data_IF_084203745894
#
_entry.id   IF_084203745894
#
_cell.length_a   1.000
_cell.length_b   1.000
_cell.length_c   1.000
_cell.angle_alpha   90.00
_cell.angle_beta   90.00
_cell.angle_gamma   90.00
#
_symmetry.space_group_name_H-M   'P 1'
#
loop_
_entity.id
_entity.type
_entity.pdbx_description
1 polymer ?
#
# COMPACT_ATOMS: atom_id res chain seq x y z
N UNK A 1 -25.00 -3.09 -6.45
CA UNK A 1 -23.90 -2.91 -6.84
C UNK A 1 -23.24 -1.74 -6.66
N UNK A 2 -21.97 -1.21 -6.78
CA UNK A 2 -21.42 0.22 -7.41
C UNK A 2 -20.02 0.17 -7.33
N UNK A 3 -19.34 0.07 -8.41
CA UNK A 3 -17.77 0.31 -8.81
C UNK A 3 -17.37 1.79 -7.93
N UNK A 4 -16.42 0.92 -7.04
CA UNK A 4 -15.55 2.49 -6.64
C UNK A 4 -14.32 3.15 -7.78
N UNK A 5 -14.76 3.97 -7.85
CA UNK A 5 -13.40 5.30 -8.87
C UNK A 5 -12.53 5.43 -8.42
N UNK A 6 -11.92 4.45 -7.70
CA UNK A 6 -10.15 5.02 -7.33
C UNK A 6 -9.50 6.21 -7.70
N UNK A 7 -9.57 6.30 -9.27
CA UNK A 7 -8.79 6.90 -9.66
C UNK A 7 -9.05 8.42 -9.56
N UNK A 8 -10.76 8.53 -9.51
CA UNK A 8 -11.40 10.26 -8.63
C UNK A 8 -10.64 10.33 -7.30
N UNK A 9 -10.83 9.20 -6.45
CA UNK A 9 -9.98 9.28 -5.18
C UNK A 9 -9.00 10.27 -5.09
N UNK A 10 -8.17 9.21 -6.08
CA UNK A 10 -6.28 9.66 -6.09
C UNK A 10 -6.64 10.95 -6.87
N UNK A 11 -6.98 11.32 -7.78
CA UNK A 11 -6.88 12.54 -8.44
C UNK A 11 -7.19 14.00 -7.50
N UNK A 12 -8.27 13.98 -6.65
CA UNK A 12 -8.72 14.80 -5.47
C UNK A 12 -8.09 14.85 -4.54
N UNK A 13 -6.74 13.65 -4.03
CA UNK A 13 -5.90 13.86 -3.28
C UNK A 13 -4.65 14.60 -3.84
N UNK A 14 -4.07 14.57 -4.91
CA UNK A 14 -3.04 15.00 -5.74
C UNK A 14 -3.42 16.08 -6.06
N UNK A 15 -4.53 16.46 -6.80
CA UNK A 15 -5.11 18.11 -6.50
C UNK A 15 -5.02 18.62 -4.99
N UNK A 16 -4.90 18.37 -4.33
CA UNK A 16 -4.86 18.95 -3.06
C UNK A 16 -3.52 19.29 -2.67
N UNK A 17 -3.06 17.90 -2.90
CA UNK A 17 -0.91 18.00 -2.53
C UNK A 17 -0.48 18.95 -3.60
N UNK A 18 -0.74 19.22 -4.67
CA UNK A 18 -0.78 20.27 -5.99
C UNK A 18 -0.77 22.01 -5.56
N UNK A 19 -2.09 21.99 -4.58
CA UNK A 19 -2.40 23.10 -4.30
C UNK A 19 -1.49 23.18 -3.62
N UNK A 20 -1.37 22.54 -2.13
CA UNK A 20 -0.25 23.05 -0.94
C UNK A 20 0.84 23.16 -1.22
N UNK A 21 1.75 22.57 -2.20
CA UNK A 21 2.78 23.24 -2.81
C UNK A 21 2.96 24.08 -3.60
N UNK A 22 1.97 24.51 -3.73
CA UNK A 22 2.51 25.54 -5.07
C UNK A 22 3.29 26.50 -4.50
N UNK A 23 4.37 27.06 -5.40
CA UNK A 23 5.33 27.99 -4.69
C UNK A 23 6.19 28.07 -3.53
N UNK A 24 6.29 27.14 -3.13
CA UNK A 24 6.89 25.69 -1.85
C UNK A 24 7.52 25.08 -2.20
N UNK A 25 8.81 25.01 -1.09
CA UNK A 25 9.52 24.13 -1.12
C UNK A 25 8.85 22.77 -0.73
N UNK A 26 9.21 21.88 -2.16
CA UNK A 26 8.73 20.92 -2.03
C UNK A 26 9.49 19.49 -1.89
N UNK A 27 8.93 18.13 -1.73
CA UNK A 27 9.57 17.15 -0.85
C UNK A 27 10.60 16.31 -1.65
N UNK A 28 11.91 15.57 -1.72
CA UNK A 28 12.61 14.85 -2.47
C UNK A 28 12.03 13.90 -1.98
N UNK A 29 11.04 12.59 -2.95
CA UNK A 29 11.16 11.47 -3.51
C UNK A 29 12.21 10.69 -3.59
N UNK A 30 13.05 9.51 -2.75
CA UNK A 30 13.81 8.69 -3.06
C UNK A 30 13.18 7.29 -3.55
N UNK A 31 13.78 6.44 -4.68
CA UNK A 31 13.26 5.02 -5.16
C UNK A 31 14.73 4.11 -5.11
N UNK A 32 14.71 3.12 -4.47
CA UNK A 32 15.94 2.65 -4.95
C UNK A 32 15.00 0.87 -5.43
N UNK A 33 15.60 0.56 -6.81
CA UNK A 33 14.99 -0.37 -7.12
C UNK A 33 16.00 -1.77 -7.85
N UNK A 34 16.28 -2.56 -7.76
CA UNK A 34 17.18 -3.83 -7.81
C UNK A 34 16.70 -4.84 -8.83
N UNK A 35 17.71 -5.10 -9.95
CA UNK A 35 17.75 -5.75 -10.52
C UNK A 35 16.17 -4.89 -12.15
N UNK A 36 15.87 -5.97 -12.94
CA UNK A 36 15.19 -5.72 -14.18
C UNK A 36 13.81 -6.18 -14.26
N UNK A 37 13.13 -6.39 -13.33
CA UNK A 37 11.75 -7.01 -12.58
C UNK A 37 10.46 -6.01 -13.47
N UNK A 38 10.12 -6.49 -15.06
CA UNK A 38 9.71 -5.67 -15.62
C UNK A 38 8.37 -5.42 -14.53
N UNK A 39 7.94 -5.73 -14.10
CA UNK A 39 6.67 -5.41 -12.99
C UNK A 39 6.95 -4.15 -11.82
N UNK A 40 8.26 -4.38 -10.89
CA UNK A 40 8.42 -3.21 -10.35
C UNK A 40 8.77 -1.78 -11.21
N UNK A 41 9.19 -2.14 -12.54
CA UNK A 41 9.78 -1.12 -13.60
C UNK A 41 8.43 -0.35 -13.56
N UNK A 42 7.19 -0.94 -13.67
CA UNK A 42 5.80 -0.36 -14.10
C UNK A 42 5.54 0.60 -12.86
N UNK A 43 5.77 -0.11 -11.93
CA UNK A 43 5.31 0.86 -10.44
C UNK A 43 5.98 2.12 -9.99
N UNK A 44 7.58 1.41 -10.35
CA UNK A 44 8.70 3.06 -10.05
C UNK A 44 8.28 3.95 -11.36
N UNK A 45 7.98 3.52 -12.57
CA UNK A 45 7.88 4.66 -13.42
C UNK A 45 6.32 5.59 -12.82
N UNK A 46 5.59 4.72 -12.34
CA UNK A 46 3.97 4.98 -11.90
C UNK A 46 4.37 6.56 -10.69
N UNK A 47 4.92 5.49 -9.99
CA UNK A 47 5.47 6.56 -8.77
C UNK A 47 6.30 7.86 -9.06
N UNK A 48 6.76 7.18 -10.02
CA UNK A 48 7.80 9.27 -10.47
C UNK A 48 6.93 9.68 -10.87
N UNK A 49 6.03 9.44 -12.19
CA UNK A 49 5.27 10.02 -12.98
C UNK A 49 4.26 11.16 -12.07
N UNK A 50 3.35 9.78 -10.94
CA UNK A 50 2.32 11.09 -10.00
C UNK A 50 3.26 12.09 -9.25
N UNK A 51 4.37 11.73 -9.07
CA UNK A 51 5.31 12.17 -8.15
C UNK A 51 5.59 13.82 -8.63
N UNK A 52 6.21 13.67 -10.06
CA UNK A 52 6.42 14.71 -10.80
C UNK A 52 4.80 15.49 -10.99
N UNK A 53 4.14 15.12 -11.45
CA UNK A 53 2.42 15.49 -11.48
C UNK A 53 2.02 16.52 -10.53
N UNK A 54 2.43 16.28 -9.43
CA UNK A 54 2.15 16.56 -7.90
C UNK A 54 3.05 18.09 -7.93
N UNK A 55 3.99 18.08 -8.64
CA UNK A 55 5.53 18.73 -8.39
C UNK A 55 6.82 18.43 -7.17
N UNK A 56 6.69 17.32 -6.83
CA UNK A 56 7.65 16.87 -5.99
C UNK A 56 8.83 16.28 -7.07
N UNK A 57 10.13 16.77 -6.34
CA UNK A 57 11.29 16.39 -6.82
C UNK A 57 11.56 14.87 -6.49
N UNK A 58 12.29 13.67 -7.50
CA UNK A 58 12.58 12.72 -7.24
C UNK A 58 13.88 12.14 -8.11
N UNK A 59 14.31 11.07 -6.83
CA UNK A 59 15.58 10.40 -7.01
C UNK A 59 15.54 9.34 -7.40
N UNK A 60 15.55 8.93 -8.72
CA UNK A 60 15.55 7.38 -9.14
C UNK A 60 16.82 6.71 -8.85
N UNK A 61 16.85 5.39 -8.74
CA UNK A 61 18.25 4.76 -8.47
C UNK A 61 17.98 3.40 -8.80
N UNK A 62 18.58 3.12 -9.92
CA UNK A 62 18.05 1.35 -10.10
C UNK A 62 19.81 1.12 -10.23
N UNK A 63 19.96 -0.20 -9.84
CA UNK A 63 21.01 -1.29 -9.68
C UNK A 63 20.73 -2.61 -10.22
N UNK A 64 21.60 -2.67 -9.99
CA UNK A 64 22.10 -4.08 -11.05
C UNK A 64 22.01 -4.97 -10.24
N UNK A 65 20.85 -6.37 -10.80
CA UNK A 65 20.56 -7.67 -10.01
C UNK A 65 21.50 -8.31 -9.17
N UNK A 66 23.01 -8.14 -10.10
CA UNK A 66 24.33 -8.61 -9.36
C UNK A 66 24.97 -7.39 -8.40
N UNK A 67 24.17 -6.64 -7.91
CA UNK A 67 24.59 -5.92 -6.94
C UNK A 67 25.23 -6.75 -5.26
N UNK A 68 26.24 -6.59 -5.03
CA UNK A 68 26.36 -6.70 -3.44
C UNK A 68 25.27 -6.22 -2.19
N UNK A 69 25.17 -7.16 -1.36
CA UNK A 69 24.41 -6.59 0.01
C UNK A 69 24.82 -5.41 0.87
N UNK A 70 26.57 -5.37 0.83
CA UNK A 70 27.10 -4.09 0.79
C UNK A 70 27.02 -2.95 0.64
N UNK A 71 26.87 -2.94 -1.17
CA UNK A 71 26.79 -1.66 -1.86
C UNK A 71 25.75 -1.69 -1.53
N UNK A 72 24.65 -1.88 -1.55
CA UNK A 72 22.83 -1.83 -1.74
C UNK A 72 23.10 -1.30 -0.52
N UNK A 73 23.04 -1.90 0.84
CA UNK A 73 23.68 -0.85 2.31
C UNK A 73 23.57 0.30 2.16
N UNK A 74 25.13 0.62 1.48
CA UNK A 74 25.58 2.10 1.16
C UNK A 74 24.65 2.97 0.32
N UNK A 75 24.25 2.31 -0.95
CA UNK A 75 23.39 2.92 -1.48
C UNK A 75 21.66 3.59 -0.81
N UNK A 76 21.85 2.43 -0.05
CA UNK A 76 20.31 3.11 0.96
C UNK A 76 20.47 3.96 1.45
N UNK A 77 21.91 4.13 2.81
CA UNK A 77 22.37 5.34 3.59
C UNK A 77 22.21 6.21 2.53
N UNK A 78 23.29 6.39 1.82
CA UNK A 78 23.42 7.53 0.92
C UNK A 78 21.97 8.36 0.40
N UNK A 79 21.17 7.58 -0.04
CA UNK A 79 19.81 7.59 -0.68
C UNK A 79 19.26 8.56 0.02
N UNK A 80 19.22 7.84 1.55
CA UNK A 80 18.39 8.73 2.15
C UNK A 80 19.21 9.63 3.06
N UNK A 81 20.01 10.66 2.55
CA UNK A 81 20.76 11.76 3.28
C UNK A 81 19.95 12.42 2.44
N UNK A 82 19.97 12.18 0.49
CA UNK A 82 19.34 12.85 -0.36
C UNK A 82 17.82 13.39 -0.55
N UNK A 83 17.23 12.45 -0.04
CA UNK A 83 15.61 12.55 0.16
C UNK A 83 15.05 12.94 1.36
N UNK A 84 13.49 13.30 1.25
CA UNK A 84 12.43 13.59 2.35
C UNK A 84 11.67 12.11 2.63
N UNK A 85 11.72 11.20 1.44
CA UNK A 85 11.02 9.91 1.88
C UNK A 85 11.92 8.77 0.81
N UNK A 86 11.75 7.71 1.38
CA UNK A 86 12.90 6.76 0.45
C UNK A 86 12.01 5.15 0.61
N UNK A 87 11.92 5.01 -0.89
CA UNK A 87 11.11 3.35 -0.60
C UNK A 87 12.73 2.57 -0.97
N UNK A 88 12.80 0.90 -0.94
CA UNK A 88 12.95 -0.24 -1.44
C UNK A 88 12.15 -0.66 -2.15
N UNK A 89 12.16 -0.72 -3.55
CA UNK A 89 11.04 -1.05 -4.30
C UNK A 89 11.11 -2.58 -4.44
N UNK A 90 9.68 -3.35 -3.68
CA UNK A 90 9.97 -5.15 -3.65
C UNK A 90 8.95 -5.50 -5.41
N UNK A 91 9.43 -6.92 -5.10
CA UNK A 91 10.41 -7.67 -4.40
C UNK A 91 11.75 -7.49 -4.86
N UNK A 92 12.82 -7.57 -3.88
CA UNK A 92 14.30 -7.99 -4.32
C UNK A 92 14.57 -8.84 -4.79
N UNK A 93 15.68 -9.18 -5.60
CA UNK A 93 16.52 -10.35 -6.21
C UNK A 93 16.33 -11.53 -5.28
N UNK A 94 16.12 -12.80 -5.66
CA UNK A 94 16.29 -14.07 -4.78
C UNK A 94 17.55 -13.98 -3.73
N UNK A 95 18.66 -13.52 -4.55
CA UNK A 95 20.13 -13.35 -3.51
C UNK A 95 19.67 -12.31 -2.36
N UNK A 96 19.04 -11.38 -2.53
CA UNK A 96 19.14 -10.69 -1.30
C UNK A 96 17.78 -10.92 -0.55
N UNK A 97 16.81 -11.49 -0.90
CA UNK A 97 15.37 -11.77 -0.54
C UNK A 97 15.44 -12.40 1.17
N UNK A 98 16.60 -12.72 1.16
CA UNK A 98 16.93 -13.28 2.91
C UNK A 98 17.07 -11.90 3.60
N UNK A 99 17.66 -10.63 2.80
CA UNK A 99 17.85 -9.28 4.06
C UNK A 99 16.89 -8.30 3.68
N UNK A 100 15.75 -8.85 3.40
CA UNK A 100 14.89 -7.64 3.11
C UNK A 100 14.48 -6.83 4.43
N UNK A 101 14.12 -7.64 5.24
CA UNK A 101 13.86 -7.38 6.51
C UNK A 101 15.04 -5.67 6.87
N UNK A 102 15.91 -6.36 6.84
CA UNK A 102 17.34 -6.01 6.89
C UNK A 102 17.43 -4.61 6.53
N UNK A 103 17.14 -4.73 5.32
CA UNK A 103 17.44 -3.65 4.64
C UNK A 103 16.43 -2.56 4.33
N UNK A 104 15.16 -3.11 4.59
CA UNK A 104 14.00 -1.97 4.82
C UNK A 104 13.93 -1.09 6.14
N UNK A 105 14.61 -1.76 7.24
CA UNK A 105 15.13 -1.27 8.10
C UNK A 105 16.43 0.04 8.43
N UNK A 106 17.40 -0.34 7.53
CA UNK A 106 18.27 0.62 7.02
C UNK A 106 17.43 2.21 6.58
N UNK A 107 16.36 2.35 5.95
CA UNK A 107 15.74 3.40 5.59
C UNK A 107 15.63 3.83 7.58
N UNK A 108 16.07 5.44 7.28
CA UNK A 108 15.56 5.63 8.66
C UNK A 108 13.83 5.80 8.58
N UNK A 109 13.24 5.72 9.95
CA UNK A 109 11.71 5.37 10.07
C UNK A 109 11.17 6.89 9.73
N UNK A 110 11.89 8.15 10.01
CA UNK A 110 11.19 9.65 9.62
C UNK A 110 11.31 9.71 7.96
N UNK A 111 12.04 8.41 7.16
CA UNK A 111 11.79 8.61 5.77
C UNK A 111 11.32 7.03 4.85
N UNK A 112 10.74 6.56 6.00
CA UNK A 112 9.89 5.25 5.69
C UNK A 112 8.78 5.64 5.19
N UNK A 113 8.54 6.14 3.94
CA UNK A 113 7.07 6.37 3.51
C UNK A 113 5.88 5.11 3.39
N UNK A 114 6.60 3.80 2.82
CA UNK A 114 5.77 2.79 2.99
C UNK A 114 5.66 2.33 3.83
N UNK A 115 6.14 2.62 4.93
CA UNK A 115 5.28 2.42 6.25
C UNK A 115 5.95 0.83 6.78
N UNK A 116 6.78 0.12 6.09
CA UNK A 116 7.25 -1.02 6.25
C UNK A 116 8.41 -1.16 7.41
N UNK A 117 9.14 -0.08 8.24
CA UNK A 117 9.93 0.11 8.77
C UNK A 117 9.39 -0.43 10.37
N UNK A 118 10.13 -1.55 10.86
CA UNK A 118 9.74 -2.19 11.98
C UNK A 118 8.95 -1.52 13.46
N UNK A 119 9.42 -0.42 13.34
CA UNK A 119 9.46 0.81 14.39
C UNK A 119 7.96 1.01 13.75
N UNK A 120 7.53 1.28 12.26
CA UNK A 120 6.20 1.95 12.30
C UNK A 120 4.92 0.38 12.38
N UNK A 121 5.48 -0.85 12.34
CA UNK A 121 4.91 -1.99 12.24
C UNK A 121 4.46 -2.32 13.71
N UNK A 122 5.94 -2.05 14.37
CA UNK A 122 5.34 -2.46 15.94
C UNK A 122 4.62 -1.55 16.30
N UNK A 123 4.54 -0.47 16.19
CA UNK A 123 3.19 0.63 16.69
C UNK A 123 2.40 0.19 16.08
N UNK A 124 1.86 0.10 15.11
CA UNK A 124 0.46 -0.26 14.47
C UNK A 124 0.24 -1.62 15.77
N UNK A 125 0.95 -2.52 15.81
CA UNK A 125 0.72 -3.56 17.01
C UNK A 125 -0.18 -2.75 18.02
N UNK A 126 0.42 -1.96 18.73
CA UNK A 126 0.32 -0.96 19.89
C UNK A 126 -1.08 -0.46 19.62
N UNK A 127 -1.39 0.03 18.57
CA UNK A 127 -2.73 0.90 18.42
C UNK A 127 -2.17 2.18 18.86
N UNK A 128 -0.65 2.84 18.34
CA UNK A 128 -0.51 3.78 18.20
C UNK A 128 -0.47 4.60 16.54
N UNK A 129 -1.53 4.84 16.20
CA UNK A 129 -1.93 5.10 15.00
C UNK A 129 -1.74 6.88 14.17
N UNK A 130 -2.13 7.50 15.64
CA UNK A 130 -1.80 8.69 15.18
C UNK A 130 -0.89 9.71 14.77
N UNK A 131 0.70 9.08 15.09
CA UNK A 131 1.98 9.22 14.77
C UNK A 131 2.39 8.54 13.82
N UNK A 132 1.85 7.09 13.35
CA UNK A 132 2.77 6.27 13.03
C UNK A 132 2.67 6.46 10.88
N UNK A 133 3.57 6.13 10.65
CA UNK A 133 3.19 6.14 9.09
C UNK A 133 2.67 4.22 9.04
N UNK A 134 1.42 4.41 8.32
CA UNK A 134 0.90 3.30 8.10
C UNK A 134 1.39 2.62 6.63
N UNK A 135 1.31 1.44 6.51
CA UNK A 135 1.72 0.57 4.71
C UNK A 135 0.92 1.58 3.77
N UNK A 136 1.71 2.02 2.71
CA UNK A 136 0.91 2.53 2.04
C UNK A 136 -0.34 2.00 1.23
N UNK A 137 -0.20 0.84 0.82
CA UNK A 137 -1.39 0.23 0.77
C UNK A 137 -2.23 -0.08 1.54
N UNK A 138 -2.31 -0.26 3.30
CA UNK A 138 -3.35 -0.11 4.23
C UNK A 138 -4.03 0.83 3.98
N UNK A 139 -2.95 2.33 4.17
CA UNK A 139 -3.45 3.40 3.94
C UNK A 139 -4.84 3.56 2.80
N UNK A 140 -4.41 3.56 1.92
CA UNK A 140 -5.23 3.42 -0.02
C UNK A 140 -6.62 2.51 1.05
N UNK A 141 -6.62 1.43 1.25
CA UNK A 141 -7.57 0.68 1.72
C UNK A 141 -8.66 1.27 2.59
N UNK A 142 -8.45 2.17 3.69
CA UNK A 142 -8.60 2.98 4.39
C UNK A 142 -9.42 4.15 3.84
N UNK A 143 -8.68 4.96 3.04
CA UNK A 143 -9.09 6.10 2.35
C UNK A 143 -9.97 5.78 1.35
N UNK A 144 -10.14 4.34 1.12
CA UNK A 144 -10.93 3.70 0.31
C UNK A 144 -12.77 3.95 0.64
N UNK A 145 -12.45 3.41 1.70
CA UNK A 145 -13.39 3.20 3.11
C UNK A 145 -14.25 4.21 3.52
N UNK A 146 -12.87 5.14 3.95
CA UNK A 146 -13.69 6.97 4.17
C UNK A 146 -14.44 7.68 3.09
N UNK A 147 -13.78 7.50 1.70
CA UNK A 147 -14.48 8.29 0.75
C UNK A 147 -15.70 7.66 0.23
N UNK A 148 -15.94 6.25 0.50
CA UNK A 148 -17.42 5.99 0.07
C UNK A 148 -18.05 5.79 1.52
N UNK A 149 -18.28 6.18 2.86
CA UNK A 149 -18.94 6.69 3.39
C UNK A 149 -18.69 5.41 4.78
N UNK A 150 -17.77 4.32 4.42
CA UNK A 150 -17.61 3.52 5.39
C UNK A 150 -16.34 3.35 6.07
N UNK A 151 -15.99 4.36 6.12
CA UNK A 151 -14.46 4.57 7.50
C UNK A 151 -14.79 4.36 8.62
N UNK A 152 -16.57 4.18 9.32
CA UNK A 152 -15.99 3.82 10.74
C UNK A 152 -16.50 2.04 10.66
N UNK A 153 -15.35 1.68 11.27
CA UNK A 153 -15.54 0.51 11.32
C UNK A 153 -15.77 -0.21 12.72
N UNK A 154 -16.39 0.26 13.50
CA UNK A 154 -16.50 -0.08 14.78
C UNK A 154 -18.36 -1.19 14.58
N UNK A 155 -17.59 -2.27 14.99
CA UNK A 155 -18.78 -3.52 15.01
C UNK A 155 -18.94 -3.89 13.77
N UNK A 156 -17.65 -3.62 12.66
CA UNK A 156 -17.87 -4.34 11.32
C UNK A 156 -17.17 -5.61 11.49
N UNK A 157 -18.02 -6.74 10.76
CA UNK A 157 -17.39 -7.87 10.70
C UNK A 157 -16.74 -7.30 8.99
N UNK A 158 -14.94 -7.98 9.51
CA UNK A 158 -14.37 -7.82 8.38
C UNK A 158 -13.36 -9.09 8.16
N UNK A 159 -12.92 -9.65 6.38
CA UNK A 159 -12.71 -10.35 6.59
C UNK A 159 -11.42 -10.08 5.63
N UNK A 160 -10.35 -10.51 6.22
CA UNK A 160 -9.09 -10.59 5.55
C UNK A 160 -8.05 -11.38 4.78
N UNK A 161 -8.28 -11.69 3.29
CA UNK A 161 -8.01 -13.13 2.78
C UNK A 161 -6.31 -12.63 2.39
N UNK A 162 -5.22 -13.39 2.88
CA UNK A 162 -3.41 -13.03 2.43
C UNK A 162 -3.31 -12.72 4.26
N UNK A 163 -2.15 -13.21 4.19
CA UNK A 163 -1.46 -12.97 5.44
C UNK A 163 0.40 -12.48 5.63
N UNK A 164 0.31 -12.16 4.15
CA UNK A 164 1.93 -11.29 3.92
C UNK A 164 1.94 -10.09 4.30
N UNK A 165 3.50 -9.76 4.94
CA UNK A 165 3.95 -8.82 5.90
C UNK A 165 3.62 -7.81 5.23
N UNK A 166 3.25 -7.15 4.21
CA UNK A 166 3.20 -5.99 3.44
C UNK A 166 1.97 -5.09 3.48
N UNK A 167 0.99 -6.70 4.10
CA UNK A 167 -0.48 -5.78 3.43
C UNK A 167 -1.37 -6.74 4.96
N UNK A 168 -1.57 -7.88 4.44
CA UNK A 168 -2.39 -8.90 5.63
C UNK A 168 -2.41 -8.63 7.00
N UNK A 169 -0.77 -8.71 7.26
CA UNK A 169 -0.73 -8.71 8.37
C UNK A 169 -0.70 -7.31 9.35
N UNK A 170 -0.29 -6.19 8.48
CA UNK A 170 -0.26 -4.89 9.18
C UNK A 170 -1.84 -4.39 8.94
N UNK A 171 -2.71 -4.46 7.81
CA UNK A 171 -3.82 -4.68 8.11
C UNK A 171 -4.65 -4.80 9.18
N UNK A 172 -4.65 -6.56 9.56
CA UNK A 172 -5.55 -6.88 10.92
C UNK A 172 -5.32 -6.17 11.73
N UNK A 173 -3.74 -6.07 12.06
CA UNK A 173 -3.90 -4.78 13.49
C UNK A 173 -4.60 -3.06 13.00
N UNK A 174 -4.49 -2.89 12.27
CA UNK A 174 -5.00 -1.54 11.96
C UNK A 174 -6.74 -1.37 12.52
N UNK A 175 -7.40 -2.44 11.28
CA UNK A 175 -8.61 -3.08 11.92
C UNK A 175 -8.67 -2.80 12.66
N UNK A 176 -8.40 -3.84 13.70
CA UNK A 176 -8.92 -4.18 15.33
C UNK A 176 -8.71 -2.88 16.03
N UNK A 177 -7.84 -2.05 16.02
CA UNK A 177 -7.39 -0.88 16.37
C UNK A 177 -8.71 -0.02 15.79
N UNK A 178 -9.34 -0.36 15.12
CA UNK A 178 -10.38 0.79 14.87
C UNK A 178 -11.59 0.20 15.11
N UNK A 179 -11.55 -0.62 15.87
CA UNK A 179 -12.70 -1.46 16.68
C UNK A 179 -13.66 -2.46 15.67
N UNK A 180 -12.94 -3.24 14.63
CA UNK A 180 -13.55 -4.13 13.43
C UNK A 180 -13.32 -5.62 13.90
N UNK A 181 -14.22 -5.96 14.17
CA UNK A 181 -14.13 -7.87 14.22
C UNK A 181 -13.31 -8.16 13.39
N UNK A 182 -12.19 -8.73 13.25
CA UNK A 182 -11.21 -9.40 12.00
C UNK A 182 -11.33 -10.82 12.13
N UNK A 183 -11.68 -11.34 10.93
CA UNK A 183 -11.12 -13.04 10.59
C UNK A 183 -10.54 -12.61 9.03
N UNK A 184 -9.01 -13.43 9.63
CA UNK A 184 -8.03 -13.86 9.12
C UNK A 184 -7.96 -14.90 8.41
N UNK A 185 -7.76 -15.05 7.36
CA UNK A 185 -7.84 -16.51 6.01
C UNK A 185 -6.43 -16.58 5.39
N UNK A 186 -6.49 -17.20 5.23
CA UNK A 186 -4.78 -18.17 4.27
C UNK A 186 -5.01 -19.36 3.50
N UNK A 187 -3.91 -19.96 3.27
CA UNK A 187 -4.35 -21.14 2.34
C UNK A 187 -4.53 -22.45 2.64
N UNK A 188 -4.67 -22.31 4.01
CA UNK A 188 -4.82 -23.47 4.88
C UNK A 188 -6.46 -22.98 5.83
N UNK A 189 -6.87 -21.90 5.51
CA UNK A 189 -8.51 -21.73 6.11
C UNK A 189 -9.61 -22.61 5.36
N UNK A 190 -9.89 -23.24 6.10
CA UNK A 190 -11.35 -24.36 5.87
C UNK A 190 -12.93 -23.19 5.50
N UNK A 191 -13.33 -23.75 4.46
CA UNK A 191 -14.41 -23.34 4.43
C UNK A 191 -14.40 -21.56 4.29
N UNK A 192 -14.05 -21.08 3.42
CA UNK A 192 -13.38 -19.94 2.87
C UNK A 192 -15.01 -19.26 2.87
N UNK A 193 -15.74 -19.66 1.74
CA UNK A 193 -17.18 -19.23 1.38
C UNK A 193 -18.05 -18.75 2.70
N UNK A 194 -17.82 -19.93 3.56
CA UNK A 194 -18.72 -19.40 4.79
C UNK A 194 -18.76 -18.60 5.42
N UNK A 195 -16.67 -18.18 6.06
CA UNK A 195 -16.26 -17.35 6.45
C UNK A 195 -16.46 -15.79 6.28
N UNK A 196 -16.53 -15.96 4.72
CA UNK A 196 -17.02 -14.25 3.57
C UNK A 196 -18.80 -13.91 3.99
N UNK A 197 -19.62 -15.00 3.99
CA UNK A 197 -20.70 -14.57 3.86
C UNK A 197 -21.49 -13.71 4.62
N UNK A 198 -21.08 -13.77 6.10
CA UNK A 198 -21.69 -12.43 6.85
C UNK A 198 -20.75 -11.21 6.78
N UNK A 199 -19.60 -11.36 6.07
CA UNK A 199 -18.88 -9.98 6.09
C UNK A 199 -19.35 -8.32 5.15
N UNK A 200 -19.23 -7.57 6.46
CA UNK A 200 -19.62 -6.18 5.75
C UNK A 200 -18.26 -6.07 4.62
N UNK A 201 -16.97 -6.41 4.91
CA UNK A 201 -15.70 -5.93 4.30
C UNK A 201 -15.10 -7.00 4.09
N UNK A 202 -14.70 -7.35 2.91
CA UNK A 202 -13.75 -8.60 2.15
C UNK A 202 -12.65 -8.11 1.56
N UNK A 203 -11.59 -7.61 1.97
CA UNK A 203 -9.97 -7.68 1.61
C UNK A 203 -9.38 -8.93 1.19
N UNK A 204 -9.27 -8.72 -0.18
CA UNK A 204 -7.96 -9.80 -0.65
C UNK A 204 -7.00 -9.20 -0.96
N UNK A 205 -5.79 -9.76 -0.47
CA UNK A 205 -4.41 -9.80 -0.61
C UNK A 205 -3.29 -10.84 -1.04
N UNK A 206 -3.73 -12.11 -1.62
CA UNK A 206 -3.10 -13.00 -2.27
C UNK A 206 -2.82 -12.76 -3.75
N UNK A 207 -3.25 -12.35 -4.91
CA UNK A 207 -2.30 -12.41 -6.05
C UNK A 207 -2.42 -13.93 -6.86
N UNK A 208 -3.70 -14.25 -6.62
CA UNK A 208 -4.09 -15.58 -7.61
C UNK A 208 -5.12 -14.64 -8.78
N UNK A 209 -5.15 -15.07 -10.05
CA UNK A 209 -6.15 -14.59 -10.34
C UNK A 209 -7.45 -14.98 -10.60
N UNK A 210 -8.44 -14.65 -9.85
CA UNK A 210 -10.01 -14.85 -10.10
C UNK A 210 -10.21 -15.65 -9.64
N UNK A 211 -9.28 -16.21 -8.24
CA UNK A 211 -9.84 -17.39 -7.56
C UNK A 211 -10.67 -17.53 -6.53
N UNK A 212 -11.48 -16.10 -6.24
CA UNK A 212 -12.39 -15.91 -5.14
C UNK A 212 -13.64 -15.65 -6.03
N UNK A 213 -14.20 -17.01 -5.89
CA UNK A 213 -16.01 -16.67 -6.39
C UNK A 213 -16.94 -17.48 -5.12
N UNK A 214 -18.18 -16.77 -5.27
CA UNK A 214 -19.07 -16.98 -4.42
C UNK A 214 -18.97 -16.47 -3.17
N UNK A 215 -18.25 -15.41 -3.08
CA UNK A 215 -17.38 -14.84 -1.41
C UNK A 215 -18.54 -13.16 -1.63
N UNK A 216 -18.86 -13.21 -0.47
CA UNK A 216 -19.71 -12.37 0.05
C UNK A 216 -21.02 -12.23 -0.15
N UNK A 217 -21.71 -11.20 0.14
CA UNK A 217 -23.65 -10.73 -0.05
C UNK A 217 -23.49 -9.59 -0.54
N UNK A 218 -25.03 -9.60 -0.81
CA UNK A 218 -25.39 -7.87 -0.85
C UNK A 218 -24.90 -6.65 -0.44
N UNK A 219 -24.33 -6.79 0.66
CA UNK A 219 -24.24 -5.64 1.63
C UNK A 219 -22.51 -5.42 1.83
N UNK A 220 -21.66 -6.44 1.39
CA UNK A 220 -20.81 -6.38 1.58
C UNK A 220 -19.54 -5.54 0.34
N UNK A 221 -18.77 -5.18 1.19
CA UNK A 221 -17.85 -3.99 0.49
C UNK A 221 -16.87 -4.90 0.13
N UNK A 222 -16.31 -5.21 -1.37
CA UNK A 222 -15.04 -6.36 -2.15
C UNK A 222 -13.80 -5.40 -1.84
N UNK A 223 -12.93 -5.22 -1.29
CA UNK A 223 -11.56 -4.70 -1.70
C UNK A 223 -10.63 -5.63 -2.27
N UNK A 224 -10.28 -5.83 -3.62
CA UNK A 224 -9.28 -5.85 -4.31
C UNK A 224 -7.88 -5.35 -3.98
N UNK A 225 -6.87 -6.32 -3.59
CA UNK A 225 -5.52 -5.64 -3.22
C UNK A 225 -4.68 -6.69 -4.54
N UNK A 226 -5.18 -7.93 -4.62
CA UNK A 226 -4.20 -9.03 -5.31
C UNK A 226 -4.05 -8.23 -6.83
N UNK A 227 -2.80 -8.77 -7.28
CA UNK A 227 -2.14 -8.34 -8.66
C UNK A 227 -1.78 -9.34 -9.05
N UNK A 228 -2.29 -9.86 -10.05
CA UNK A 228 -1.69 -11.01 -10.60
C UNK A 228 -2.05 -11.23 -12.51
N UNK A 229 -1.03 -12.09 -12.80
CA UNK A 229 -1.36 -11.87 -14.36
C UNK A 229 -1.70 -13.24 -14.94
N UNK A 230 -2.89 -12.87 -15.46
CA UNK A 230 -3.34 -14.68 -16.01
C UNK A 230 -2.30 -15.15 -17.31
N UNK A 231 -2.72 -16.50 -17.83
CA UNK A 231 -2.30 -16.99 -18.29
C UNK A 231 -2.09 -16.32 -19.94
N UNK A 232 -2.58 -14.83 -20.42
CA UNK A 232 -2.87 -14.00 -21.21
C UNK A 232 -1.48 -12.82 -20.81
N UNK A 233 -0.75 -12.71 -20.10
CA UNK A 233 0.01 -12.12 -19.65
C UNK A 233 -0.88 -10.61 -19.21
N UNK A 234 -2.64 -10.92 -18.82
CA UNK A 234 -3.36 -9.48 -18.53
C UNK A 234 -3.47 -9.52 -16.93
N UNK A 235 -3.67 -8.49 -16.55
CA UNK A 235 -3.35 -8.05 -15.06
C UNK A 235 -4.40 -8.32 -14.39
N UNK A 236 -4.62 -9.03 -12.94
CA UNK A 236 -6.00 -9.71 -12.50
C UNK A 236 -6.23 -9.66 -11.28
N UNK A 237 -7.12 -9.18 -10.61
CA UNK A 237 -7.58 -9.60 -9.33
C UNK A 237 -7.82 -10.98 -8.37
N UNK A 238 -7.85 -11.05 -7.56
CA UNK A 238 -8.27 -12.19 -6.89
C UNK A 238 -9.81 -12.18 -6.96
N UNK A 239 -10.24 -11.43 -7.07
CA UNK A 239 -12.41 -11.54 -7.23
C UNK A 239 -12.19 -11.75 -8.49
N UNK A 240 -13.17 -13.15 -8.55
CA UNK A 240 -13.45 -13.31 -9.89
C UNK A 240 -15.08 -11.93 -10.20
N UNK A 241 -15.16 -11.48 -11.89
CA UNK A 241 -16.25 -10.91 -11.74
C UNK A 241 -17.40 -10.98 -11.32
N UNK A 242 -18.26 -12.59 -10.97
CA UNK A 242 -19.32 -12.33 -10.60
C UNK A 242 -19.30 -12.27 -9.09
N UNK A 243 -18.59 -12.10 -8.48
CA UNK A 243 -18.88 -11.73 -6.65
C UNK A 243 -19.15 -10.39 -6.74
N UNK A 244 -19.31 -9.44 -8.08
CA UNK A 244 -19.32 -8.41 -8.41
C UNK A 244 -21.02 -7.74 -8.20
N UNK A 245 -21.44 -8.32 -8.98
CA UNK A 245 -22.67 -8.77 -9.14
C UNK A 245 -23.62 -9.07 -7.79
N UNK A 246 -23.30 -9.37 -7.10
CA UNK A 246 -23.98 -9.77 -5.29
C UNK A 246 -23.05 -8.33 -4.51
N UNK A 247 -22.74 -7.50 -4.58
CA UNK A 247 -21.95 -7.08 -3.35
C UNK A 247 -22.24 -5.38 -3.70
N UNK A 248 -22.09 -4.63 -2.12
CA UNK A 248 -23.10 -3.40 -2.38
C UNK A 248 -21.77 -2.47 -3.32
N UNK A 249 -20.44 -2.64 -2.83
CA UNK A 249 -19.18 -1.81 -3.03
C UNK A 249 -17.99 -2.66 -3.68
N UNK A 250 -17.36 -2.41 -5.04
CA UNK A 250 -16.30 -2.98 -5.18
C UNK A 250 -14.84 -2.32 -5.68
N UNK A 251 -13.93 -2.64 -5.65
CA UNK A 251 -12.68 -2.24 -6.53
C UNK A 251 -12.33 -3.24 -7.21
N UNK A 252 -11.60 -2.85 -8.13
CA UNK A 252 -11.35 -3.61 -9.62
C UNK A 252 -9.84 -3.72 -9.75
N UNK A 253 -9.26 -5.34 -10.09
CA UNK A 253 -8.08 -4.79 -10.75
C UNK A 253 -7.77 -5.29 -12.10
N UNK A 254 -7.06 -4.16 -12.67
CA UNK A 254 -6.42 -3.17 -12.49
C UNK A 254 -7.21 -1.84 -12.49
N UNK A 255 -6.94 -0.88 -11.88
CA UNK A 255 -7.53 0.47 -11.89
C UNK A 255 -7.90 0.82 -10.29
N UNK A 256 -7.89 -0.22 -9.21
CA UNK A 256 -8.54 0.15 -8.00
C UNK A 256 -7.38 0.41 -6.65
N UNK A 257 -7.26 -0.59 -6.13
CA UNK A 257 -6.47 -0.39 -5.10
C UNK A 257 -4.61 -0.07 -5.01
N UNK A 258 -4.61 -0.64 -5.84
CA UNK A 258 -3.38 0.13 -6.88
C UNK A 258 -2.84 1.31 -7.28
N UNK A 259 -3.85 2.17 -7.36
CA UNK A 259 -3.75 3.32 -8.35
C UNK A 259 -3.37 4.34 -6.35
N UNK A 260 -4.63 3.67 -5.39
CA UNK A 260 -4.08 4.22 -3.88
C UNK A 260 -3.25 3.86 -3.22
N UNK A 261 -2.61 3.26 -3.63
CA UNK A 261 -1.15 2.56 -2.67
C UNK A 261 -0.10 3.96 -3.12
N UNK A 262 -0.21 4.05 -4.39
CA UNK A 262 1.22 5.08 -5.23
C UNK A 262 0.15 6.73 -4.80
N UNK A 263 -0.88 6.79 -4.21
CA UNK A 263 -1.52 8.17 -4.03
C UNK A 263 -1.21 8.14 -2.45
N UNK A 264 -1.24 6.92 -1.52
CA UNK A 264 -1.14 7.16 -0.06
C UNK A 264 0.72 7.13 0.60
N UNK A 265 1.25 6.72 -0.57
CA UNK A 265 2.53 6.79 -0.96
C UNK A 265 3.14 8.17 -0.86
N UNK A 266 2.59 9.30 -1.56
CA UNK A 266 2.72 10.51 -2.07
C UNK A 266 2.45 11.40 -0.43
N UNK A 267 0.88 10.80 -0.03
CA UNK A 267 0.40 11.42 1.45
C UNK A 267 1.37 11.54 2.46
N UNK A 268 2.05 9.68 2.34
CA UNK A 268 2.91 9.65 3.96
C UNK A 268 4.11 10.47 3.27
N UNK A 269 4.85 10.34 2.29
CA UNK A 269 6.11 11.68 1.86
C UNK A 269 5.64 12.91 2.34
N UNK A 270 4.22 13.85 2.13
CA UNK A 270 3.78 14.62 2.29
C UNK A 270 3.79 14.82 3.78
N UNK A 271 3.29 14.17 4.88
CA UNK A 271 3.08 13.87 6.33
C UNK A 271 4.66 14.04 6.81
N UNK A 272 5.83 12.99 6.58
CA UNK A 272 6.89 12.92 6.92
C UNK A 272 7.33 14.72 6.93
N UNK A 273 7.47 14.99 5.75
CA UNK A 273 8.10 16.47 4.97
C UNK A 273 7.29 17.49 5.75
N UNK A 274 6.51 17.79 6.14
CA UNK A 274 5.40 18.53 7.44
C UNK A 274 6.05 18.36 8.63
N UNK A 275 6.58 17.00 9.03
CA UNK A 275 7.26 16.86 10.47
C UNK A 275 8.68 17.64 10.12
N UNK A 276 9.47 16.97 9.40
CA UNK A 276 10.38 17.62 9.49
C UNK A 276 10.92 19.34 9.78
N UNK A 277 9.81 20.03 8.41
CA UNK A 277 9.79 21.16 8.41
C UNK A 277 9.38 21.70 10.18
N UNK A 278 8.34 21.39 10.60
CA UNK A 278 7.65 21.90 11.66
C UNK A 278 9.27 21.67 13.13
N UNK A 279 9.30 20.66 13.09
CA UNK A 279 10.71 20.24 14.28
C UNK A 279 11.74 21.38 13.66
N UNK A 280 11.89 21.82 12.64
CA UNK A 280 13.26 23.02 12.01
C UNK A 280 12.94 24.06 12.44
N UNK A 281 11.34 24.46 12.56
CA UNK A 281 11.02 25.54 13.01
C UNK A 281 10.71 26.23 14.25
N UNK A 282 10.91 24.94 15.10
CA UNK A 282 10.65 24.95 16.43
C UNK A 282 12.36 25.28 17.21
N UNK A 283 13.23 24.81 16.50
CA UNK A 283 14.51 24.95 16.71
C UNK A 283 15.05 26.35 17.06
#
# INVERSE_FOLDING_TARGET
>A
MKKIECKEISEKIKSKLKEIYRGRKVPVLGIISVGEYAPSKIYVNRKIKEATEIGFENININLEESISLINLKLNIIDAAEKCDGLILQLPLPDNLKEYEDELLNLIPVEKDIDGLHKDNLYNLTLGKNKENILPATVQGILTILEYIGEGNLEGKDVVVIGRGKTVGKPLISVLSNRNATVTLCHSKTANLEEKTKEADIIISAVGIPHFLKNIGNENSILIDVGISRDINNKIKGDFHPSCYEKCKYYTITPGGTGIMTVTSLLENLHKLFQRTLNETTNK
#
